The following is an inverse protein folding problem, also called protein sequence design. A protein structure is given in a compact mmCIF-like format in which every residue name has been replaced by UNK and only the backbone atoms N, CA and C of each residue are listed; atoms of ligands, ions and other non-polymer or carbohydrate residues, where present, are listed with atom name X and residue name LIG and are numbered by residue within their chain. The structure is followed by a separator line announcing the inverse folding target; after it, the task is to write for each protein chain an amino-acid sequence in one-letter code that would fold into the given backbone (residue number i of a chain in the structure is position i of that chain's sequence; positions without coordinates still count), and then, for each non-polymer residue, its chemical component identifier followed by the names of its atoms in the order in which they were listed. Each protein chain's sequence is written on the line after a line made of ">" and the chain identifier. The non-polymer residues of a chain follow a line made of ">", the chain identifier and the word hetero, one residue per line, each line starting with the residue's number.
data_IF_961909431453
#
_entry.id   IF_961909431453
#
_cell.length_a   1.000
_cell.length_b   1.000
_cell.length_c   1.000
_cell.angle_alpha   90.00
_cell.angle_beta   90.00
_cell.angle_gamma   90.00
#
_symmetry.space_group_name_H-M   'P 1'
#
loop_
_entity.id
_entity.type
_entity.pdbx_description
1 polymer ?
#
# COMPACT_ATOMS: atom_id res chain seq x y z
N UNK A 1 -14.04 14.28 19.06
CA UNK A 1 -14.31 12.93 19.65
C UNK A 1 -15.31 12.17 18.34
N UNK A 2 -14.63 11.68 17.76
CA UNK A 2 -14.87 10.32 16.58
C UNK A 2 -15.71 9.22 16.88
N UNK A 3 -16.91 9.20 16.14
CA UNK A 3 -17.69 8.30 15.95
C UNK A 3 -17.36 7.05 14.98
N UNK A 4 -17.89 5.82 15.22
CA UNK A 4 -17.25 4.60 14.68
C UNK A 4 -18.75 3.46 14.21
N UNK A 5 -19.35 4.12 13.55
CA UNK A 5 -20.78 3.14 13.11
C UNK A 5 -20.53 1.98 13.09
N UNK A 6 -20.82 0.82 13.62
CA UNK A 6 -20.69 -0.76 13.70
C UNK A 6 -21.75 -1.11 13.36
N UNK A 7 -22.18 -1.84 12.23
CA UNK A 7 -23.68 -3.21 12.02
C UNK A 7 -22.74 -4.24 12.59
N UNK A 8 -23.70 -4.51 13.59
CA UNK A 8 -23.88 -5.93 14.13
C UNK A 8 -24.98 -6.93 13.55
N UNK A 9 -24.81 -7.71 12.66
CA UNK A 9 -25.49 -8.93 11.97
C UNK A 9 -25.81 -10.34 13.63
N UNK A 10 -26.21 -10.43 13.81
CA UNK A 10 -26.79 -11.25 14.83
C UNK A 10 -27.92 -11.51 15.46
N UNK A 11 -28.55 -12.90 15.51
CA UNK A 11 -30.01 -13.11 15.32
C UNK A 11 -30.32 -13.47 16.63
N UNK A 12 -29.34 -13.74 17.48
CA UNK A 12 -29.29 -14.35 18.78
C UNK A 12 -29.61 -12.85 19.85
N UNK A 13 -30.99 -12.01 20.35
CA UNK A 13 -30.65 -11.47 20.96
C UNK A 13 -29.77 -11.23 22.78
N UNK A 14 -29.92 -11.85 23.14
CA UNK A 14 -28.88 -12.59 24.30
C UNK A 14 -27.44 -12.51 23.95
N UNK A 15 -27.14 -12.48 23.19
CA UNK A 15 -25.71 -12.55 22.52
C UNK A 15 -25.17 -11.21 22.43
N UNK A 16 -26.55 -10.57 21.47
CA UNK A 16 -26.11 -9.32 20.99
C UNK A 16 -26.19 -7.99 22.46
N UNK A 17 -27.23 -8.70 23.86
CA UNK A 17 -27.37 -7.63 24.80
C UNK A 17 -25.65 -8.05 25.59
N UNK A 18 -25.91 -9.48 26.14
CA UNK A 18 -24.59 -9.80 26.87
C UNK A 18 -23.64 -9.71 26.88
N UNK A 19 -23.10 -9.67 25.52
CA UNK A 19 -21.53 -9.55 24.61
C UNK A 19 -20.94 -8.56 24.21
N UNK A 20 -22.22 -7.98 23.13
CA UNK A 20 -21.88 -6.81 22.37
C UNK A 20 -21.85 -5.37 22.54
N UNK A 21 -23.11 -5.32 23.20
CA UNK A 21 -23.92 -4.40 24.09
C UNK A 21 -23.21 -4.01 25.12
N UNK A 22 -23.06 -4.81 26.32
CA UNK A 22 -22.19 -4.92 27.12
C UNK A 22 -20.61 -4.28 27.04
N UNK A 23 -20.29 -4.81 25.86
CA UNK A 23 -18.55 -4.48 25.52
C UNK A 23 -18.61 -3.52 24.85
N UNK A 24 -19.70 -2.59 24.15
CA UNK A 24 -19.62 -1.50 23.46
C UNK A 24 -19.73 -0.56 24.81
N UNK A 25 -20.69 -0.36 25.32
CA UNK A 25 -21.12 -0.12 26.68
C UNK A 25 -19.62 0.69 27.57
N UNK A 26 -18.68 -0.65 27.58
CA UNK A 26 -17.48 -0.44 28.44
C UNK A 26 -16.28 0.23 27.66
N UNK A 27 -16.44 0.14 26.57
CA UNK A 27 -15.94 0.76 25.57
C UNK A 27 -15.52 2.00 25.42
N UNK A 28 -16.76 2.41 25.70
CA UNK A 28 -17.34 3.63 25.26
C UNK A 28 -17.24 4.77 26.54
N UNK A 29 -17.24 3.85 27.92
CA UNK A 29 -16.79 4.63 28.95
C UNK A 29 -15.27 4.71 29.39
N UNK A 30 -14.25 3.62 28.52
CA UNK A 30 -13.00 3.72 28.53
C UNK A 30 -12.12 4.62 27.68
N UNK A 31 -13.03 5.23 26.34
CA UNK A 31 -12.48 5.40 24.89
C UNK A 31 -13.28 6.86 25.37
N UNK A 32 -12.50 8.01 25.36
CA UNK A 32 -13.32 9.39 25.24
C UNK A 32 -13.25 10.03 23.73
N UNK A 33 -12.36 9.66 23.05
CA UNK A 33 -11.78 10.17 22.02
C UNK A 33 -12.60 9.41 20.91
N UNK A 34 -12.64 8.33 21.13
CA UNK A 34 -13.63 6.98 19.91
C UNK A 34 -14.79 6.86 20.47
N UNK A 35 -16.05 6.95 19.88
CA UNK A 35 -17.16 6.40 20.19
C UNK A 35 -17.68 5.28 19.58
N UNK A 36 -18.31 4.17 20.18
CA UNK A 36 -19.01 3.44 19.10
C UNK A 36 -20.59 3.60 19.07
N UNK A 37 -20.95 3.67 17.91
CA UNK A 37 -22.44 3.16 17.89
C UNK A 37 -22.89 2.42 17.20
N UNK A 38 -24.18 1.60 17.61
CA UNK A 38 -24.22 0.60 16.70
C UNK A 38 -25.45 0.32 15.85
N UNK A 39 -25.68 -0.51 15.02
CA UNK A 39 -26.80 -1.11 14.07
C UNK A 39 -27.11 -2.50 14.16
N UNK A 40 -28.22 -3.22 15.16
CA UNK A 40 -28.04 -4.10 15.17
C UNK A 40 -29.31 -5.16 14.67
N UNK A 41 -28.51 -5.93 13.55
CA UNK A 41 -29.78 -6.48 13.03
C UNK A 41 -29.68 -8.03 12.97
N UNK A 42 -31.12 -8.28 13.12
CA UNK A 42 -31.16 -9.97 13.51
C UNK A 42 -30.88 -11.03 11.83
N UNK A 43 -31.05 -10.33 11.01
CA UNK A 43 -31.67 -10.78 9.79
C UNK A 43 -30.94 -10.59 8.69
N UNK A 44 -30.43 -11.74 7.80
CA UNK A 44 -29.76 -11.42 6.29
C UNK A 44 -30.49 -10.51 5.70
N UNK A 45 -31.73 -10.65 5.24
CA UNK A 45 -32.37 -9.96 4.26
C UNK A 45 -32.58 -8.22 4.17
N UNK A 46 -32.36 -8.05 5.62
CA UNK A 46 -32.52 -6.49 6.07
C UNK A 46 -30.91 -5.77 6.73
N UNK A 47 -29.70 -7.02 6.70
CA UNK A 47 -28.85 -6.46 6.69
C UNK A 47 -28.38 -6.14 5.68
N UNK A 48 -28.23 -6.81 4.34
CA UNK A 48 -28.58 -6.80 3.03
C UNK A 48 -28.90 -5.43 2.69
N UNK A 49 -30.56 -5.21 2.94
CA UNK A 49 -30.97 -4.10 2.59
C UNK A 49 -30.49 -3.03 3.54
N UNK A 50 -30.19 -2.74 4.46
CA UNK A 50 -29.10 -1.91 5.16
C UNK A 50 -28.01 -1.35 4.53
N UNK A 51 -26.92 -2.47 4.40
CA UNK A 51 -25.43 -2.32 3.21
C UNK A 51 -25.70 -1.54 2.12
N UNK A 52 -27.10 -1.89 1.17
CA UNK A 52 -27.37 -1.34 -0.06
C UNK A 52 -28.06 -0.45 -0.02
N UNK A 53 -28.06 0.72 1.17
CA UNK A 53 -29.14 1.97 1.43
C UNK A 53 -27.60 3.07 1.34
N UNK A 54 -27.45 3.89 0.43
CA UNK A 54 -26.48 4.67 0.35
C UNK A 54 -26.36 5.66 1.65
N UNK A 55 -27.71 6.18 2.32
CA UNK A 55 -27.40 6.76 3.85
C UNK A 55 -27.00 6.14 4.63
N UNK A 56 -26.78 4.92 4.79
CA UNK A 56 -26.28 4.00 5.80
C UNK A 56 -24.35 3.93 5.81
N UNK A 57 -23.77 4.87 5.94
CA UNK A 57 -22.85 4.32 6.41
C UNK A 57 -21.90 4.24 7.53
N UNK A 58 -21.09 2.87 7.42
CA UNK A 58 -21.13 2.03 8.22
C UNK A 58 -19.51 2.10 8.42
N UNK A 59 -18.65 2.37 9.58
CA UNK A 59 -17.34 2.02 9.67
C UNK A 59 -16.36 0.77 9.96
N UNK A 60 -17.51 -0.28 9.85
CA UNK A 60 -17.40 -1.08 10.45
C UNK A 60 -18.52 -2.44 10.65
N UNK A 61 -18.49 -4.10 10.42
CA UNK A 61 -19.14 -4.79 10.80
C UNK A 61 -18.60 -6.03 11.70
N UNK A 62 -19.54 -6.63 12.60
CA UNK A 62 -19.29 -7.85 13.10
C UNK A 62 -20.51 -8.38 12.81
N UNK A 63 -20.47 -9.70 12.18
CA UNK A 63 -21.52 -10.61 11.39
C UNK A 63 -21.36 -12.06 12.39
N UNK A 64 -22.39 -12.65 12.33
CA UNK A 64 -22.67 -14.24 12.97
C UNK A 64 -23.12 -15.10 11.23
N UNK A 65 -22.59 -16.30 10.93
CA UNK A 65 -23.06 -17.36 10.09
C UNK A 65 -23.97 -17.86 10.15
N UNK A 66 -24.43 -17.60 11.24
CA UNK A 66 -26.22 -18.77 11.75
C UNK A 66 -26.90 -18.11 11.96
N UNK A 67 -27.45 -16.85 11.08
CA UNK A 67 -28.95 -16.15 11.25
C UNK A 67 -29.97 -16.43 11.19
N UNK A 68 -30.29 -18.04 11.18
CA UNK A 68 -31.43 -18.27 11.63
C UNK A 68 -31.76 -19.49 12.97
N UNK A 69 -30.48 -19.21 13.76
CA UNK A 69 -30.20 -20.49 14.94
C UNK A 69 -30.90 -21.96 14.55
N UNK A 70 -30.20 -22.24 13.34
CA UNK A 70 -30.58 -23.86 12.54
C UNK A 70 -29.27 -24.61 12.88
N UNK A 71 -28.35 -24.08 13.90
CA UNK A 71 -26.88 -24.41 14.48
C UNK A 71 -25.94 -25.35 13.26
N UNK A 72 -25.81 -24.18 12.62
CA UNK A 72 -24.57 -24.41 11.62
C UNK A 72 -24.90 -25.11 10.24
N UNK A 73 -26.49 -25.00 9.70
CA UNK A 73 -26.98 -25.43 8.56
C UNK A 73 -27.08 -24.08 7.78
N UNK A 74 -27.32 -23.44 8.45
CA UNK A 74 -27.41 -21.69 8.00
C UNK A 74 -26.46 -20.97 7.63
N UNK A 75 -26.17 -21.07 6.50
CA UNK A 75 -24.52 -19.87 5.58
C UNK A 75 -25.13 -18.64 5.44
N UNK A 76 -26.51 -18.11 6.17
CA UNK A 76 -26.98 -16.55 5.22
C UNK A 76 -25.61 -15.41 5.81
N UNK A 77 -25.22 -15.93 6.56
CA UNK A 77 -24.15 -14.81 6.79
C UNK A 77 -23.23 -14.48 6.09
N UNK A 78 -22.66 -15.76 5.11
CA UNK A 78 -22.42 -15.46 4.21
C UNK A 78 -22.18 -14.81 3.14
N UNK A 79 -23.69 -14.58 2.90
CA UNK A 79 -23.81 -13.27 1.95
C UNK A 79 -24.07 -11.93 2.50
N UNK A 80 -23.58 -12.13 3.55
CA UNK A 80 -23.70 -10.13 4.03
C UNK A 80 -22.54 -10.25 3.75
N UNK A 81 -21.11 -11.19 4.65
CA UNK A 81 -20.18 -11.29 4.35
C UNK A 81 -19.35 -10.89 2.75
N UNK A 82 -20.40 -11.28 1.74
CA UNK A 82 -20.22 -11.35 0.32
C UNK A 82 -20.29 -9.77 -0.31
N UNK A 83 -21.49 -9.75 0.38
CA UNK A 83 -21.88 -7.98 -0.54
C UNK A 83 -21.15 -7.07 0.34
N UNK A 84 -20.52 -7.42 1.58
CA UNK A 84 -19.55 -6.49 1.96
C UNK A 84 -18.15 -6.21 1.49
N UNK A 85 -17.48 -7.60 1.03
CA UNK A 85 -16.66 -7.43 0.19
C UNK A 85 -16.36 -7.50 -1.26
N UNK A 86 -17.52 -7.74 -1.74
CA UNK A 86 -17.77 -6.88 -3.26
C UNK A 86 -18.23 -5.64 -3.48
N UNK A 87 -18.74 -4.99 -2.21
CA UNK A 87 -19.20 -3.95 -2.49
C UNK A 87 -18.67 -2.40 -1.69
N UNK A 88 -18.04 -2.94 -0.94
CA UNK A 88 -18.08 -2.21 0.79
C UNK A 88 -16.61 -2.62 1.01
N UNK A 89 -16.06 -1.16 1.62
CA UNK A 89 -14.19 -1.43 1.93
C UNK A 89 -14.39 -0.66 3.54
N UNK A 90 -15.21 -1.36 4.66
CA UNK A 90 -14.77 -1.39 5.78
C UNK A 90 -14.44 -2.59 6.55
N UNK A 91 -14.03 -2.48 7.78
CA UNK A 91 -13.33 -3.91 7.96
C UNK A 91 -14.69 -4.35 8.74
N UNK A 92 -14.55 -6.34 8.53
CA UNK A 92 -15.61 -7.09 8.96
C UNK A 92 -14.88 -8.03 9.72
N UNK A 93 -15.38 -8.29 10.72
CA UNK A 93 -14.86 -9.08 11.76
C UNK A 93 -16.65 -10.61 11.80
N UNK A 94 -15.99 -11.52 11.45
CA UNK A 94 -16.56 -12.82 11.43
C UNK A 94 -16.59 -12.98 12.93
N UNK A 95 -17.87 -13.16 13.62
CA UNK A 95 -18.01 -14.14 15.04
C UNK A 95 -18.79 -14.76 15.01
N UNK A 96 -18.89 -16.68 15.54
CA UNK A 96 -19.46 -17.72 15.09
C UNK A 96 -19.08 -18.58 15.92
N UNK A 97 -20.42 -19.40 16.35
CA UNK A 97 -20.29 -20.77 16.48
C UNK A 97 -19.45 -21.82 15.60
N UNK A 98 -19.28 -21.31 14.59
CA UNK A 98 -19.26 -22.75 13.47
C UNK A 98 -18.14 -21.89 12.30
N UNK A 99 -17.06 -21.30 12.63
CA UNK A 99 -16.33 -20.81 11.86
C UNK A 99 -15.78 -21.75 10.81
N UNK A 100 -15.82 -22.65 10.60
CA UNK A 100 -15.67 -23.63 9.18
C UNK A 100 -16.43 -23.67 8.12
N UNK A 101 -17.85 -23.18 8.68
CA UNK A 101 -19.15 -22.65 7.45
C UNK A 101 -18.51 -21.51 6.89
N UNK A 102 -17.67 -20.84 6.92
CA UNK A 102 -17.26 -20.00 6.32
C UNK A 102 -16.74 -20.53 4.77
N UNK A 103 -17.60 -19.72 3.57
CA UNK A 103 -16.88 -19.77 2.62
C UNK A 103 -15.56 -19.55 1.71
N UNK A 104 -14.64 -20.81 1.48
CA UNK A 104 -13.45 -20.32 0.95
C UNK A 104 -12.93 -19.23 0.68
N UNK A 105 -13.61 -19.25 -1.07
CA UNK A 105 -13.31 -17.49 -1.02
C UNK A 105 -13.62 -16.69 -0.65
N UNK A 106 -14.24 -16.30 0.29
CA UNK A 106 -14.63 -15.33 1.67
C UNK A 106 -13.43 -15.58 2.50
N UNK A 107 -13.38 -16.73 2.88
CA UNK A 107 -11.54 -16.93 4.29
C UNK A 107 -10.34 -16.54 3.50
N UNK A 108 -10.23 -15.21 3.27
CA UNK A 108 -8.56 -14.39 3.50
C UNK A 108 -8.64 -13.69 4.30
N UNK A 109 -8.25 -14.12 5.44
CA UNK A 109 -7.59 -13.60 6.74
C UNK A 109 -6.32 -12.13 6.12
N UNK A 110 -7.14 -11.00 7.02
CA UNK A 110 -6.46 -9.92 6.91
C UNK A 110 -6.20 -8.84 7.98
N UNK A 111 -5.95 -7.91 7.74
CA UNK A 111 -5.72 -6.64 9.27
C UNK A 111 -7.32 -6.00 9.52
N UNK A 112 -8.13 -6.34 8.37
CA UNK A 112 -9.53 -5.92 8.00
C UNK A 112 -10.61 -6.95 8.33
N UNK A 113 -10.08 -8.26 7.84
CA UNK A 113 -11.25 -9.40 7.77
C UNK A 113 -10.45 -10.26 8.67
N UNK A 114 -10.92 -11.34 9.63
CA UNK A 114 -11.11 -12.49 10.20
C UNK A 114 -11.97 -13.10 10.71
N UNK A 115 -11.92 -14.46 11.08
CA UNK A 115 -12.84 -15.45 11.45
C UNK A 115 -12.38 -15.80 12.70
N UNK A 116 -13.66 -15.45 13.91
CA UNK A 116 -13.53 -15.68 14.95
C UNK A 116 -14.40 -16.99 15.77
N UNK A 117 -13.69 -17.69 16.51
CA UNK A 117 -14.69 -18.40 17.12
C UNK A 117 -15.40 -18.17 18.11
N UNK A 118 -16.70 -17.79 18.23
CA UNK A 118 -17.40 -17.03 19.46
C UNK A 118 -16.99 -16.99 20.99
N UNK A 119 -16.51 -18.40 21.43
CA UNK A 119 -16.33 -18.50 22.43
C UNK A 119 -14.45 -18.33 23.09
N UNK A 120 -13.91 -18.03 21.69
CA UNK A 120 -12.57 -17.98 22.09
C UNK A 120 -12.36 -16.24 21.66
N UNK A 121 -13.19 -15.50 21.28
CA UNK A 121 -12.99 -14.65 20.83
C UNK A 121 -12.87 -13.20 22.12
N UNK A 122 -12.53 -12.59 21.95
CA UNK A 122 -11.94 -11.42 22.81
C UNK A 122 -13.03 -9.75 22.14
N UNK A 123 -14.07 -9.79 22.30
CA UNK A 123 -14.85 -9.00 21.83
C UNK A 123 -14.05 -7.19 21.82
N UNK A 124 -13.68 -7.16 23.02
CA UNK A 124 -13.62 -5.70 23.60
C UNK A 124 -11.87 -5.40 22.63
N UNK A 125 -10.94 -6.75 22.37
CA UNK A 125 -9.88 -6.58 21.27
C UNK A 125 -10.36 -6.15 20.03
N UNK A 126 -11.53 -6.87 19.38
CA UNK A 126 -12.08 -6.64 18.12
C UNK A 126 -12.57 -5.22 17.92
N UNK A 127 -13.23 -4.28 18.96
CA UNK A 127 -13.71 -3.08 19.13
C UNK A 127 -11.94 -2.17 18.98
N UNK A 128 -11.24 -2.27 19.27
CA UNK A 128 -10.17 -2.11 19.60
C UNK A 128 -9.37 -1.71 18.35
N UNK A 129 -9.86 -2.78 17.79
CA UNK A 129 -9.21 -3.33 16.43
C UNK A 129 -9.54 -2.08 15.50
N UNK A 130 -11.14 -1.56 15.11
CA UNK A 130 -11.75 -1.08 14.86
C UNK A 130 -11.42 0.37 14.65
N UNK A 131 -11.53 0.88 15.83
CA UNK A 131 -10.38 1.97 16.47
C UNK A 131 -9.48 2.42 15.89
N UNK A 132 -8.25 1.39 15.76
CA UNK A 132 -6.82 1.58 15.08
C UNK A 132 -6.74 1.54 13.76
N UNK A 133 -7.91 0.70 13.39
CA UNK A 133 -8.09 0.98 11.72
C UNK A 133 -8.69 2.27 11.84
N UNK A 134 -9.25 3.26 11.86
CA UNK A 134 -10.15 4.22 12.06
C UNK A 134 -9.12 5.08 12.22
N UNK A 135 -8.14 5.07 12.67
CA UNK A 135 -7.26 6.16 13.22
C UNK A 135 -6.03 6.00 12.42
N UNK A 136 -5.96 4.92 11.09
CA UNK A 136 -5.03 5.48 9.93
C UNK A 136 -5.79 6.30 9.22
N UNK A 137 -7.01 6.68 9.18
CA UNK A 137 -7.89 7.50 8.21
C UNK A 137 -8.33 6.52 7.23
N UNK A 138 -8.06 5.69 6.94
CA UNK A 138 -8.38 4.67 5.61
C UNK A 138 -10.19 5.03 5.51
N UNK A 139 -10.57 4.51 7.05
CA UNK A 139 -12.38 4.49 6.47
C UNK A 139 -12.58 6.07 6.12
N UNK A 140 -12.39 7.24 6.80
CA UNK A 140 -12.51 8.17 5.91
C UNK A 140 -12.15 8.94 4.81
N UNK A 141 -10.95 8.31 4.08
CA UNK A 141 -10.70 7.99 2.48
C UNK A 141 -11.80 7.06 1.76
N UNK A 142 -11.89 5.99 1.82
CA UNK A 142 -12.48 4.77 1.05
C UNK A 142 -13.98 4.60 1.54
N UNK A 143 -14.77 5.41 2.34
CA UNK A 143 -16.09 4.98 2.52
C UNK A 143 -16.87 5.48 1.66
N UNK A 144 -18.21 5.14 1.20
CA UNK A 144 -19.27 5.64 0.19
C UNK A 144 -19.15 7.24 0.20
N UNK A 145 -18.71 8.25 0.98
CA UNK A 145 -18.60 9.70 0.93
C UNK A 145 -17.27 10.05 1.55
N UNK A 146 -16.54 9.33 0.87
CA UNK A 146 -14.86 9.90 1.76
C UNK A 146 -14.32 10.60 0.55
N UNK A 147 -12.93 10.98 0.68
CA UNK A 147 -12.37 11.83 0.61
C UNK A 147 -12.22 11.83 -0.67
N UNK A 148 -12.11 10.20 -1.28
CA UNK A 148 -11.55 10.38 -2.93
C UNK A 148 -13.10 10.12 -3.29
N UNK A 149 -14.22 10.46 -2.91
CA UNK A 149 -15.31 10.62 -3.73
C UNK A 149 -15.65 12.23 -3.95
N UNK A 150 -15.14 12.53 -2.89
CA UNK A 150 -15.17 14.20 -2.99
C UNK A 150 -14.15 14.81 -3.98
N UNK A 151 -12.94 13.99 -4.08
CA UNK A 151 -12.11 14.68 -5.09
C UNK A 151 -12.40 14.00 -6.08
N UNK A 152 -13.27 12.78 -6.70
CA UNK A 152 -13.99 12.82 -8.18
C UNK A 152 -14.94 13.40 -8.04
N UNK A 153 -15.70 13.82 -7.59
CA UNK A 153 -16.56 15.18 -7.58
C UNK A 153 -16.14 16.07 -8.20
N UNK A 154 -15.20 16.92 -7.40
CA UNK A 154 -14.24 17.94 -7.59
C UNK A 154 -13.77 17.74 -9.23
N UNK A 155 -12.85 16.74 -9.23
CA UNK A 155 -12.56 16.52 -10.78
C UNK A 155 -13.25 16.82 -11.56
N UNK A 156 -14.62 16.01 -11.82
CA UNK A 156 -15.78 16.11 -12.53
C UNK A 156 -15.93 17.43 -13.21
N UNK A 157 -16.72 18.41 -11.92
CA UNK A 157 -17.18 19.43 -12.24
C UNK A 157 -16.09 20.57 -12.56
N UNK A 158 -14.62 20.45 -12.11
CA UNK A 158 -13.99 21.57 -12.06
C UNK A 158 -13.12 21.31 -13.25
N UNK A 159 -12.54 20.18 -13.98
CA UNK A 159 -11.62 19.98 -14.85
C UNK A 159 -12.24 19.41 -16.21
N UNK A 160 -12.60 17.93 -16.03
CA UNK A 160 -13.44 16.86 -16.80
C UNK A 160 -14.80 17.23 -17.43
N UNK A 161 -15.81 18.46 -16.79
CA UNK A 161 -16.83 18.51 -17.45
C UNK A 161 -16.81 19.88 -18.81
N UNK A 162 -15.06 20.55 -18.45
CA UNK A 162 -15.22 21.72 -19.32
C UNK A 162 -14.24 21.40 -20.17
N UNK A 163 -13.58 20.22 -20.54
CA UNK A 163 -12.57 19.37 -21.24
C UNK A 163 -13.60 18.34 -22.30
N UNK A 164 -15.10 17.68 -22.08
CA UNK A 164 -15.28 16.84 -22.08
C UNK A 164 -15.64 16.74 -23.75
N UNK A 165 -16.05 17.57 -24.28
CA UNK A 165 -15.73 17.87 -25.98
C UNK A 165 -14.81 17.40 -26.84
N UNK A 166 -13.66 17.43 -26.17
CA UNK A 166 -12.16 17.24 -26.90
C UNK A 166 -12.03 15.77 -27.11
N UNK A 167 -12.75 14.92 -26.12
CA UNK A 167 -12.98 13.61 -25.98
C UNK A 167 -14.40 13.32 -26.87
N UNK A 168 -15.31 13.61 -26.74
CA UNK A 168 -16.59 13.62 -27.57
C UNK A 168 -16.28 13.38 -29.21
N UNK A 169 -15.80 14.79 -29.43
CA UNK A 169 -15.11 15.05 -30.95
C UNK A 169 -13.91 14.15 -31.38
N UNK A 170 -13.28 13.07 -30.22
CA UNK A 170 -12.32 12.61 -30.83
C UNK A 170 -12.35 11.31 -31.64
N UNK A 171 -12.60 11.73 -33.23
CA UNK A 171 -12.73 10.51 -34.01
C UNK A 171 -11.76 9.18 -34.00
N UNK A 172 -10.67 9.87 -33.55
CA UNK A 172 -9.38 8.21 -33.88
C UNK A 172 -9.68 7.72 -33.12
N UNK A 173 -9.42 7.64 -31.96
CA UNK A 173 -9.98 6.71 -30.48
C UNK A 173 -10.99 5.49 -30.82
N UNK A 174 -11.14 4.44 -29.93
CA UNK A 174 -11.98 4.22 -30.10
C UNK A 174 -12.77 4.18 -28.44
N UNK A 175 -13.71 4.01 -28.29
CA UNK A 175 -14.38 4.49 -26.60
C UNK A 175 -13.44 3.65 -25.71
N UNK A 176 -12.98 2.31 -25.88
CA UNK A 176 -11.85 1.59 -24.74
C UNK A 176 -10.98 2.69 -24.58
N UNK A 177 -10.05 2.73 -25.27
CA UNK A 177 -8.79 3.85 -25.41
C UNK A 177 -9.03 5.43 -25.28
N UNK A 178 -9.89 5.92 -25.38
CA UNK A 178 -10.84 7.14 -24.67
C UNK A 178 -11.28 6.86 -23.27
N UNK A 179 -11.86 5.63 -22.86
CA UNK A 179 -12.11 5.30 -21.44
C UNK A 179 -10.61 5.27 -20.36
N UNK A 180 -9.66 4.34 -21.30
CA UNK A 180 -8.58 4.49 -20.81
C UNK A 180 -7.41 5.43 -20.40
N UNK A 181 -7.54 6.62 -21.24
CA UNK A 181 -6.94 8.10 -21.51
C UNK A 181 -7.88 8.87 -20.30
N UNK A 182 -9.18 8.60 -20.09
CA UNK A 182 -10.01 9.61 -19.37
C UNK A 182 -9.24 8.87 -17.80
N UNK A 183 -9.31 7.55 -17.67
CA UNK A 183 -8.85 7.18 -16.36
C UNK A 183 -7.67 7.97 -15.49
N UNK A 184 -6.93 7.49 -16.67
CA UNK A 184 -5.43 8.23 -16.69
C UNK A 184 -5.23 9.43 -16.21
N UNK A 185 -6.36 10.47 -17.05
CA UNK A 185 -6.21 11.83 -17.23
C UNK A 185 -7.11 12.02 -15.36
N UNK A 186 -7.84 11.42 -14.94
CA UNK A 186 -8.53 11.46 -13.35
C UNK A 186 -7.23 10.59 -12.68
N UNK A 187 -6.96 9.91 -12.58
CA UNK A 187 -5.57 10.09 -11.93
C UNK A 187 -4.66 10.96 -11.63
N UNK A 188 -4.27 11.54 -12.94
CA UNK A 188 -3.29 12.77 -12.84
C UNK A 188 -3.74 13.89 -11.85
N UNK A 189 -4.99 14.02 -12.58
CA UNK A 189 -5.45 15.11 -11.52
C UNK A 189 -5.85 14.94 -9.99
N UNK A 190 -5.93 13.26 -9.62
CA UNK A 190 -6.00 12.91 -8.44
C UNK A 190 -4.72 13.37 -7.53
N UNK A 191 -2.97 12.83 -8.31
CA UNK A 191 -1.95 13.41 -7.77
C UNK A 191 -1.60 14.86 -7.56
N UNK A 192 -2.16 15.96 -8.52
CA UNK A 192 -1.55 16.94 -8.72
C UNK A 192 -3.03 17.55 -7.01
N UNK A 193 -3.78 17.02 -6.96
CA UNK A 193 -4.37 17.64 -5.48
C UNK A 193 -3.70 17.20 -4.28
N UNK A 194 -2.67 15.98 -4.10
CA UNK A 194 -1.95 15.95 -3.29
C UNK A 194 -0.76 16.36 -3.12
N UNK A 195 -0.27 16.60 -1.89
CA UNK A 195 0.84 18.02 -0.85
C UNK A 195 1.88 17.05 -1.24
N UNK A 196 3.06 17.63 -1.73
CA UNK A 196 4.36 16.75 -1.27
C UNK A 196 5.32 16.74 0.05
N UNK A 197 4.64 16.99 0.94
CA UNK A 197 5.43 17.31 2.70
C UNK A 197 5.26 15.43 3.10
N UNK A 198 6.19 15.43 3.58
CA UNK A 198 6.94 13.96 4.43
C UNK A 198 6.48 12.78 3.99
N UNK A 199 6.66 12.60 2.88
CA UNK A 199 6.43 10.58 2.47
C UNK A 199 6.50 10.11 3.64
N UNK A 200 5.46 8.89 3.42
CA UNK A 200 5.77 7.59 4.51
C UNK A 200 6.65 6.80 3.53
N UNK A 201 7.23 6.00 4.29
CA UNK A 201 8.06 4.86 3.73
C UNK A 201 6.68 4.02 3.18
N UNK A 202 6.01 3.41 3.41
CA UNK A 202 4.84 2.60 2.31
C UNK A 202 4.48 3.15 0.94
N UNK A 203 4.76 4.74 0.90
CA UNK A 203 4.63 5.19 -0.59
C UNK A 203 5.28 4.34 -1.25
N UNK A 204 7.11 4.46 -1.10
CA UNK A 204 7.67 4.03 -2.15
C UNK A 204 7.73 2.21 -2.61
N UNK A 205 6.93 1.59 -2.08
CA UNK A 205 6.58 0.32 -2.93
C UNK A 205 5.16 0.24 -3.49
N UNK A 206 5.07 -0.47 -4.50
CA UNK A 206 4.40 -0.85 -4.72
C UNK A 206 4.52 -3.04 -4.85
N UNK A 207 3.95 -3.09 -3.65
CA UNK A 207 3.87 -4.39 -3.12
C UNK A 207 2.81 -5.68 -4.33
N UNK A 208 3.43 -6.50 -4.53
CA UNK A 208 2.77 -7.45 -5.28
C UNK A 208 2.68 -6.92 -6.67
N UNK A 209 4.01 -6.47 -7.72
CA UNK A 209 3.52 -5.79 -8.66
C UNK A 209 2.38 -6.44 -9.72
N UNK A 210 1.76 -4.97 -9.82
CA UNK A 210 0.67 -5.18 -10.87
C UNK A 210 0.66 -5.97 -12.31
N UNK A 211 1.61 -5.55 -12.80
CA UNK A 211 1.76 -5.41 -14.06
C UNK A 211 2.60 -7.49 -14.39
N UNK A 212 2.04 -8.25 -14.84
CA UNK A 212 2.48 -9.56 -15.03
C UNK A 212 3.70 -9.23 -15.70
N UNK A 213 4.19 -8.43 -16.54
CA UNK A 213 5.49 -8.82 -17.10
C UNK A 213 6.59 -7.88 -16.22
N UNK A 214 7.74 -8.14 -16.05
CA UNK A 214 8.94 -7.53 -15.50
C UNK A 214 8.87 -5.94 -16.78
N UNK A 215 9.16 -5.45 -15.53
CA UNK A 215 9.82 -4.00 -15.92
C UNK A 215 10.20 -2.96 -15.22
N UNK A 216 10.32 -1.87 -15.50
CA UNK A 216 11.32 -0.63 -14.63
C UNK A 216 11.22 -0.07 -13.45
N UNK A 217 11.63 -0.49 -13.03
CA UNK A 217 11.59 -0.08 -10.69
C UNK A 217 11.24 -1.35 -10.73
N UNK A 218 11.10 -2.78 -10.90
CA UNK A 218 10.75 -4.13 -10.36
C UNK A 218 11.95 -4.56 -9.63
N UNK A 219 12.04 -5.22 -8.54
CA UNK A 219 12.49 -5.80 -7.29
C UNK A 219 12.50 -6.54 -7.47
N UNK A 220 13.45 -7.74 -7.35
CA UNK A 220 13.98 -8.80 -7.52
C UNK A 220 14.86 -9.42 -7.00
N UNK A 221 14.83 -10.58 -6.31
CA UNK A 221 15.76 -11.67 -5.44
C UNK A 221 16.61 -12.75 -6.55
N UNK A 222 17.45 -12.73 -6.84
CA UNK A 222 17.87 -13.80 -7.57
C UNK A 222 19.24 -14.13 -7.10
N UNK A 223 19.43 -15.41 -7.29
CA UNK A 223 20.85 -15.93 -6.11
C UNK A 223 20.78 -15.26 -4.84
N UNK A 224 20.10 -15.32 -4.42
CA UNK A 224 20.26 -14.80 -2.74
C UNK A 224 20.51 -13.19 -2.97
N UNK A 225 20.51 -12.65 -4.09
CA UNK A 225 20.63 -11.57 -3.76
C UNK A 225 20.05 -10.07 -4.64
N UNK A 226 19.18 -9.03 -3.49
CA UNK A 226 18.53 -8.34 -4.22
C UNK A 226 18.72 -7.03 -5.61
N UNK A 227 17.57 -7.00 -6.13
CA UNK A 227 18.12 -6.13 -6.98
C UNK A 227 17.12 -5.10 -7.45
N UNK A 228 17.34 -4.30 -8.37
CA UNK A 228 16.60 -3.05 -8.89
C UNK A 228 16.01 -3.29 -10.18
N UNK A 229 15.18 -3.23 -11.31
CA UNK A 229 15.89 -2.99 -12.87
C UNK A 229 15.50 -1.72 -13.38
N UNK A 230 16.39 -1.59 -13.92
CA UNK A 230 16.30 -0.30 -14.46
C UNK A 230 17.10 -0.13 -15.88
N UNK A 231 16.38 -1.52 -16.73
CA UNK A 231 15.70 -1.28 -18.06
C UNK A 231 15.00 0.22 -18.39
N UNK A 232 15.00 0.84 -19.60
CA UNK A 232 14.13 1.95 -19.80
C UNK A 232 12.73 1.17 -20.21
N UNK A 233 11.45 2.02 -19.73
CA UNK A 233 10.63 1.57 -19.72
C UNK A 233 9.71 1.65 -20.95
N UNK A 234 10.49 2.61 -22.19
CA UNK A 234 10.28 2.25 -23.82
C UNK A 234 10.68 1.35 -23.77
N UNK A 235 11.58 0.94 -24.09
CA UNK A 235 12.42 -0.39 -24.31
C UNK A 235 11.76 -1.69 -23.79
N UNK A 236 10.79 -1.45 -22.82
CA UNK A 236 10.01 -2.96 -22.26
C UNK A 236 8.84 -2.76 -23.10
N UNK A 237 7.87 -1.91 -23.38
CA UNK A 237 7.32 -0.89 -24.21
C UNK A 237 7.06 -1.47 -25.55
N UNK A 238 8.26 -1.35 -26.20
CA UNK A 238 8.45 -1.41 -27.40
C UNK A 238 8.87 -3.39 -27.81
N UNK A 239 8.95 -3.95 -26.85
CA UNK A 239 9.34 -5.70 -27.01
C UNK A 239 11.01 -5.27 -27.23
N UNK A 240 11.55 -4.59 -27.31
CA UNK A 240 13.18 -4.57 -27.56
C UNK A 240 14.12 -5.07 -27.01
N UNK A 241 13.74 -5.31 -25.32
CA UNK A 241 15.03 -6.21 -24.48
C UNK A 241 15.23 -7.17 -24.55
N UNK A 242 16.89 -7.08 -25.03
CA UNK A 242 16.86 -8.74 -25.25
C UNK A 242 17.11 -8.77 -23.58
N UNK A 243 18.58 -8.12 -22.88
CA UNK A 243 18.90 -8.02 -21.95
C UNK A 243 18.28 -6.70 -20.92
N UNK A 244 18.46 -7.15 -19.64
CA UNK A 244 17.65 -6.57 -18.56
C UNK A 244 18.56 -5.95 -17.90
N UNK A 245 18.85 -4.81 -17.35
CA UNK A 245 20.17 -3.95 -16.76
C UNK A 245 19.62 -4.05 -14.84
N UNK A 246 20.01 -4.73 -14.50
CA UNK A 246 19.87 -4.47 -13.22
C UNK A 246 21.33 -3.99 -12.14
N UNK A 247 20.69 -3.07 -11.02
CA UNK A 247 21.79 -2.65 -10.03
C UNK A 247 21.22 -3.25 -8.85
N UNK A 248 22.66 -4.06 -8.20
CA UNK A 248 22.17 -4.38 -6.71
C UNK A 248 22.01 -3.94 -5.92
N UNK A 249 21.04 -4.49 -5.07
CA UNK A 249 20.50 -3.81 -3.20
C UNK A 249 21.52 -4.50 -2.40
N UNK A 250 22.21 -3.84 -1.79
CA UNK A 250 23.18 -4.21 -0.23
C UNK A 250 22.48 -3.30 0.57
N UNK A 251 22.57 -4.46 1.51
CA UNK A 251 22.19 -4.79 3.29
C UNK A 251 22.81 -3.19 3.78
N UNK A 252 21.98 -2.45 4.42
CA UNK A 252 22.33 -1.52 5.74
C UNK A 252 23.87 -2.02 6.53
N UNK A 253 23.76 -3.03 6.52
CA UNK A 253 25.01 -3.37 7.19
C UNK A 253 26.41 -3.43 6.20
N UNK A 254 26.42 -3.83 4.78
CA UNK A 254 27.45 -3.83 4.43
C UNK A 254 27.86 -2.90 4.60
N UNK A 255 27.34 -1.39 4.39
CA UNK A 255 27.86 -0.31 4.78
C UNK A 255 28.29 0.22 5.90
N UNK A 256 27.79 -0.06 6.99
CA UNK A 256 27.30 0.32 8.25
C UNK A 256 27.44 -0.65 9.35
N UNK A 257 28.77 -1.02 9.24
CA UNK A 257 28.69 -2.14 10.59
C UNK A 257 28.36 -2.71 12.24
N UNK A 258 28.07 -3.45 12.08
CA UNK A 258 27.54 -3.20 13.68
C UNK A 258 26.10 -2.41 13.64
N UNK A 259 25.00 -2.24 12.82
CA UNK A 259 24.04 -1.72 12.94
C UNK A 259 23.06 -2.47 13.59
N UNK A 260 23.34 -3.77 13.01
CA UNK A 260 22.20 -5.34 13.40
C UNK A 260 22.10 -4.97 15.00
N UNK A 261 22.99 -4.72 15.80
CA UNK A 261 23.04 -4.85 16.96
C UNK A 261 22.34 -4.03 17.91
N UNK A 262 22.36 -2.66 17.22
CA UNK A 262 21.48 -1.60 17.72
C UNK A 262 20.04 -1.37 18.37
N UNK A 263 19.59 -1.39 18.96
CA UNK A 263 18.42 -1.66 19.44
C UNK A 263 17.30 0.05 19.57
N UNK A 264 17.86 0.64 19.20
CA UNK A 264 17.71 2.16 19.98
C UNK A 264 18.41 3.60 19.43
N UNK A 265 17.66 4.62 19.05
CA UNK A 265 18.67 5.64 18.65
C UNK A 265 19.77 6.13 19.68
N UNK A 266 19.49 6.24 20.58
CA UNK A 266 20.83 6.41 21.67
C UNK A 266 22.05 5.57 21.89
N UNK A 267 21.56 4.14 21.11
CA UNK A 267 22.09 3.48 21.39
C UNK A 267 23.63 3.68 20.02
N UNK A 268 22.92 4.52 18.80
CA UNK A 268 23.48 4.86 17.55
C UNK A 268 24.99 6.24 17.81
N UNK A 269 25.60 5.45 17.85
CA UNK A 269 27.18 6.31 17.84
C UNK A 269 27.47 7.72 17.11
N UNK A 270 27.76 8.80 17.41
CA UNK A 270 27.02 10.15 16.58
C UNK A 270 27.58 10.04 15.02
N UNK A 271 28.79 9.24 14.88
CA UNK A 271 29.73 8.57 13.12
C UNK A 271 28.86 8.03 12.56
N UNK A 272 28.01 6.48 13.33
CA UNK A 272 27.23 5.62 12.72
C UNK A 272 25.74 6.65 12.15
N UNK A 273 25.40 7.69 13.29
CA UNK A 273 24.10 8.42 12.94
C UNK A 273 24.13 9.24 11.78
N UNK A 274 25.44 10.28 11.58
CA UNK A 274 25.77 10.42 10.71
C UNK A 274 25.89 9.96 9.11
N UNK A 275 26.49 8.84 9.20
CA UNK A 275 26.40 8.37 7.92
C UNK A 275 25.01 7.32 7.91
N UNK A 276 24.28 6.81 8.38
CA UNK A 276 22.87 6.93 8.11
C UNK A 276 22.04 7.72 7.52
N UNK A 277 22.22 9.00 7.87
CA UNK A 277 21.89 10.47 7.54
C UNK A 277 21.97 10.99 6.50
N UNK A 278 23.30 10.85 5.89
CA UNK A 278 23.27 10.40 4.61
C UNK A 278 23.55 9.58 3.60
N UNK A 279 23.30 8.44 3.75
CA UNK A 279 22.87 7.37 3.36
C UNK A 279 21.17 7.42 3.13
N UNK A 280 20.46 8.01 3.52
CA UNK A 280 19.09 8.22 3.68
C UNK A 280 18.83 9.39 3.11
N UNK A 281 19.59 10.87 3.27
CA UNK A 281 18.99 11.54 2.64
C UNK A 281 19.94 11.74 1.15
N UNK A 282 20.36 10.29 0.50
CA UNK A 282 20.80 10.21 -0.50
C UNK A 282 22.02 11.04 -1.24
N UNK A 283 22.84 11.46 -0.24
CA UNK A 283 23.81 12.23 -0.50
C UNK A 283 25.34 11.50 -0.66
N UNK A 284 25.34 10.27 -0.90
CA UNK A 284 26.30 9.86 -1.61
C UNK A 284 26.24 9.96 -3.66
N UNK A 285 26.91 9.97 -4.12
CA UNK A 285 27.39 10.41 -5.33
C UNK A 285 26.85 8.96 -6.13
N UNK A 286 26.93 7.75 -5.66
CA UNK A 286 26.70 6.38 -6.10
C UNK A 286 25.69 5.41 -5.35
N UNK A 287 25.13 5.42 -4.58
CA UNK A 287 24.22 5.17 -3.65
C UNK A 287 22.71 5.73 -3.91
N UNK A 288 21.87 4.45 -3.80
CA UNK A 288 20.36 5.46 -3.53
C UNK A 288 19.73 4.42 -2.20
N UNK A 289 19.28 5.15 -1.41
CA UNK A 289 18.47 4.30 -0.53
C UNK A 289 17.16 3.95 -0.58
N UNK A 290 16.58 2.56 -0.24
CA UNK A 290 15.37 2.44 -0.01
C UNK A 290 14.90 1.97 1.21
N UNK A 291 13.87 2.37 1.60
CA UNK A 291 13.60 2.25 3.19
C UNK A 291 12.84 0.73 3.54
N UNK A 292 12.76 0.65 4.73
CA UNK A 292 12.21 -0.92 4.98
C UNK A 292 10.49 -0.42 4.91
N UNK A 293 9.76 -1.56 4.30
CA UNK A 293 8.19 -2.13 4.36
C UNK A 293 8.41 -2.80 4.58
N UNK A 294 7.01 -3.08 5.32
CA UNK A 294 6.23 -5.01 5.42
C UNK A 294 6.99 -5.86 4.90
N UNK A 295 7.53 -6.77 5.16
CA UNK A 295 8.31 -7.63 4.45
C UNK A 295 9.96 -7.93 3.57
N UNK A 296 9.89 -6.30 3.21
CA UNK A 296 11.21 -5.65 2.82
C UNK A 296 12.16 -5.14 3.47
N UNK A 297 13.25 -5.48 3.28
CA UNK A 297 14.24 -4.99 4.09
C UNK A 297 14.86 -3.68 3.73
N UNK A 298 15.15 -2.20 4.87
CA UNK A 298 15.70 -1.01 3.83
C UNK A 298 16.83 -1.56 3.35
N UNK A 299 17.85 -0.86 2.40
CA UNK A 299 18.84 -0.96 1.67
C UNK A 299 19.17 -0.08 0.82
N UNK A 300 20.57 -0.29 -0.16
CA UNK A 300 21.18 0.79 -0.53
C UNK A 300 21.08 -0.05 -2.09
N UNK A 301 21.06 0.45 -2.97
CA UNK A 301 20.96 0.85 -4.54
C UNK A 301 22.32 1.33 -4.76
N UNK A 302 23.35 -0.06 -4.98
CA UNK A 302 24.51 0.37 -5.68
C UNK A 302 24.99 1.04 -7.22
N UNK A 303 25.27 1.89 -7.51
CA UNK A 303 25.78 2.21 -8.94
C UNK A 303 26.55 1.85 -9.88
N UNK A 304 27.16 1.49 -8.71
CA UNK A 304 28.76 0.74 -9.54
C UNK A 304 28.35 -0.79 -9.73
N UNK A 305 27.60 -1.86 -8.91
CA UNK A 305 27.36 -2.91 -9.19
C UNK A 305 26.19 -3.36 -9.96
N UNK A 306 26.44 -3.24 -11.49
CA UNK A 306 25.42 -3.85 -12.22
C UNK A 306 25.24 -5.20 -12.84
N UNK A 307 24.48 -5.59 -13.54
CA UNK A 307 24.68 -6.86 -14.01
C UNK A 307 23.71 -6.69 -15.22
N UNK A 308 23.45 -7.51 -16.43
CA UNK A 308 22.76 -7.65 -17.81
C UNK A 308 22.55 -8.90 -18.08
N UNK A 309 21.13 -8.93 -17.75
CA UNK A 309 20.81 -10.72 -17.91
C UNK A 309 20.06 -11.04 -18.54
N UNK A 310 19.81 -12.24 -19.66
CA UNK A 310 18.64 -11.86 -20.64
C UNK A 310 17.47 -11.91 -20.37
N UNK A 311 16.83 -11.36 -20.73
CA UNK A 311 14.89 -11.26 -20.09
C UNK A 311 14.42 -12.38 -20.73
N UNK A 312 14.47 -13.66 -21.32
CA UNK A 312 14.39 -14.86 -21.00
C UNK A 312 14.61 -15.66 -19.93
N UNK A 313 15.91 -15.61 -19.25
CA UNK A 313 16.45 -16.31 -17.97
C UNK A 313 15.14 -15.67 -16.71
N UNK A 314 14.95 -14.57 -16.96
CA UNK A 314 14.76 -13.89 -16.16
C UNK A 314 12.93 -13.86 -15.90
N UNK A 315 11.94 -13.95 -16.98
CA UNK A 315 10.76 -14.16 -16.65
C UNK A 315 10.77 -15.55 -16.82
N UNK A 316 11.64 -16.71 -17.16
CA UNK A 316 11.51 -17.89 -16.77
C UNK A 316 11.55 -18.54 -15.65
N UNK A 317 12.93 -17.66 -14.69
CA UNK A 317 12.95 -17.19 -13.27
C UNK A 317 11.94 -17.42 -12.76
N UNK A 318 10.90 -16.08 -12.85
CA UNK A 318 10.06 -15.27 -12.32
C UNK A 318 8.71 -16.70 -12.67
N UNK A 319 8.72 -17.18 -13.63
CA UNK A 319 7.39 -18.26 -14.11
C UNK A 319 7.33 -19.27 -13.22
N UNK A 320 8.63 -19.82 -12.94
CA UNK A 320 8.91 -21.25 -12.37
C UNK A 320 9.15 -21.10 -10.55
N UNK A 321 9.04 -19.24 -10.18
CA UNK A 321 9.12 -19.27 -8.51
C UNK A 321 10.67 -19.16 -8.42
N UNK A 322 11.81 -19.57 -8.99
CA UNK A 322 13.22 -18.89 -8.75
C UNK A 322 13.61 -18.32 -8.54
N UNK A 323 12.87 -16.96 -9.00
CA UNK A 323 12.88 -15.49 -8.73
C UNK A 323 12.03 -14.93 -8.23
N UNK A 324 11.85 -14.29 -7.09
CA UNK A 324 11.32 -13.58 -6.93
C UNK A 324 11.12 -12.35 -7.16
N UNK A 325 9.93 -11.69 -7.52
CA UNK A 325 9.54 -10.39 -8.18
C UNK A 325 8.60 -9.70 -6.84
N UNK A 326 8.93 -8.89 -5.87
CA UNK A 326 8.32 -8.86 -4.61
C UNK A 326 7.67 -7.57 -4.37
N UNK A 327 8.32 -6.51 -5.16
CA UNK A 327 7.36 -5.27 -5.19
C UNK A 327 7.99 -4.24 -6.89
N UNK A 328 7.60 -3.24 -6.64
CA UNK A 328 7.87 -2.53 -8.00
C UNK A 328 8.11 -0.84 -7.19
N UNK A 329 9.17 -0.19 -7.55
CA UNK A 329 9.36 1.16 -6.62
C UNK A 329 8.22 2.29 -7.35
N UNK A 330 7.26 3.11 -6.82
CA UNK A 330 6.13 3.89 -7.48
C UNK A 330 6.96 4.85 -8.47
N UNK A 331 6.26 5.70 -8.71
CA UNK A 331 6.51 6.42 -10.08
C UNK A 331 7.73 7.74 -9.22
N UNK A 332 7.05 8.71 -8.45
CA UNK A 332 7.81 10.04 -7.70
C UNK A 332 9.01 9.15 -7.54
N UNK A 333 9.46 8.13 -6.61
CA UNK A 333 10.85 7.46 -6.48
C UNK A 333 11.58 6.67 -7.36
N UNK A 334 10.79 6.11 -8.23
CA UNK A 334 11.27 5.50 -9.90
C UNK A 334 12.10 6.63 -10.31
N UNK A 335 11.50 8.28 -10.59
CA UNK A 335 11.78 8.93 -11.08
C UNK A 335 13.49 9.64 -10.62
N UNK A 336 12.74 10.07 -9.26
CA UNK A 336 14.55 10.19 -8.77
C UNK A 336 15.30 8.86 -8.70
N UNK A 337 15.19 7.63 -8.46
CA UNK A 337 16.38 6.73 -9.20
C UNK A 337 16.89 6.89 -10.39
N UNK A 338 15.85 7.13 -11.24
CA UNK A 338 16.78 6.95 -12.88
C UNK A 338 17.55 8.50 -12.71
N UNK A 339 16.92 9.48 -12.41
CA UNK A 339 17.50 10.71 -12.48
C UNK A 339 18.89 10.86 -11.91
N UNK A 340 18.76 10.14 -10.46
CA UNK A 340 20.26 9.80 -10.11
C UNK A 340 21.54 9.06 -10.64
N UNK A 341 20.90 8.03 -11.03
CA UNK A 341 21.78 6.91 -11.59
C UNK A 341 22.45 7.75 -13.22
N UNK A 342 21.93 8.39 -14.08
CA UNK A 342 21.56 8.93 -15.13
C UNK A 342 22.70 10.09 -15.09
N UNK A 343 23.00 10.92 -13.60
CA UNK A 343 23.65 12.12 -13.24
C UNK A 343 24.63 11.45 -12.74
N UNK A 344 24.75 9.94 -12.17
CA UNK A 344 26.01 9.39 -11.62
C UNK A 344 26.82 9.00 -13.08
N UNK A 345 26.21 8.23 -14.37
CA UNK A 345 26.52 7.66 -15.28
C UNK A 345 26.99 8.87 -16.33
N UNK A 346 26.29 9.55 -16.09
CA UNK A 346 27.11 10.85 -17.25
C UNK A 346 28.06 11.58 -16.52
N UNK A 347 28.63 11.18 -15.05
CA UNK A 347 29.99 12.04 -14.95
C UNK A 347 31.23 12.29 -15.79
N UNK A 348 31.36 13.35 -16.49
CA UNK A 348 32.71 13.43 -17.02
C UNK A 348 33.61 14.03 -15.75
N UNK A 349 34.77 13.03 -15.81
CA UNK A 349 35.84 13.73 -14.55
C UNK A 349 36.81 14.81 -15.76
N UNK A 350 36.82 15.38 -14.26
CA UNK A 350 37.32 16.91 -14.97
C UNK A 350 38.68 16.69 -14.39
N UNK A 351 40.04 17.25 -15.13
CA UNK A 351 41.19 16.65 -15.10
C UNK A 351 41.55 18.09 -13.96
N UNK A 352 42.40 17.42 -12.97
CA UNK A 352 42.56 18.20 -11.76
C UNK A 352 43.77 18.84 -11.61
N UNK A 353 44.09 20.37 -11.62
CA UNK A 353 45.43 21.40 -11.40
C UNK A 353 45.68 20.93 -10.18
N UNK A 354 47.24 21.05 -10.50
CA UNK A 354 48.23 20.66 -9.58
C UNK A 354 47.13 22.49 -8.57
N UNK A 355 46.87 22.29 -7.11
CA UNK A 355 46.71 23.41 -6.95
C UNK A 355 47.48 24.29 -6.24
N UNK A 356 48.84 23.66 -5.57
CA UNK A 356 49.62 24.37 -5.24
C UNK A 356 50.83 25.64 -6.71
N UNK A 357 50.65 24.72 -7.69
CA UNK A 357 51.34 25.72 -8.63
C UNK A 357 50.30 26.57 -9.11
N UNK A 358 48.87 26.32 -9.08
CA UNK A 358 47.97 27.71 -9.39
C UNK A 358 47.78 28.65 -8.58
N UNK A 359 48.13 28.04 -7.20
CA UNK A 359 48.08 29.86 -5.98
C UNK A 359 49.27 30.06 -6.23
N UNK A 360 50.31 29.47 -6.37
CA UNK A 360 51.64 30.07 -6.53
C UNK A 360 51.72 30.98 -7.75
N UNK A 361 51.39 31.03 -8.74
CA UNK A 361 50.97 31.89 -9.97
C UNK A 361 49.85 32.89 -9.85
N UNK A 362 49.18 32.87 -8.88
CA UNK A 362 47.89 33.82 -8.03
C UNK A 362 48.67 34.39 -7.56
N UNK A 363 49.46 34.46 -6.85
CA UNK A 363 50.21 35.35 -5.53
C UNK A 363 51.33 36.20 -5.79
N UNK A 364 52.11 35.19 -7.15
CA UNK A 364 53.26 36.24 -7.90
C UNK A 364 53.02 37.90 -8.33
N UNK A 365 53.43 38.23 -7.88
CA UNK A 365 53.20 39.51 -8.74
C UNK A 365 54.65 39.93 -9.81
#
# INVERSE_FOLDING_TARGET
>A
MEELRILIVEDDKAIYNDVYNRNIDLFNKENKEHQITDVWIQSKDEAIAALKNPDNIFDGAIVDLDLMGSGGTDTSGNEVVKEIKENLRFPTFVITGTPHHISAELNVPSSVFNVFERDEVDVMATLDKFKTIKATGILNLLNRNGKIEELIQNIFWNHISTSIDNWALDNKRTSAEKEDSLLRYTILHMLEYLDESKVHPSEFYITRPVKESLSTGDLITLDGNRFVVLTPACDFAQKKVSKVFLLRIKDISEEVSGIEEIQTIEGLSSTKKGKLEKLIGNKSSYYHFIPQHKGINAGIIDFQHKLSIPLDKLQTGIKNSDIDRFATISMPFLKDLIERYSSYYARQGSPDFDSDEIIESLIKE
#
